data_IF_044530297491
#
_entry.id   IF_044530297491
#
_cell.length_a   1.000
_cell.length_b   1.000
_cell.length_c   1.000
_cell.angle_alpha   90.00
_cell.angle_beta   90.00
_cell.angle_gamma   90.00
#
_symmetry.space_group_name_H-M   'P 1'
#
loop_
_entity.id
_entity.type
_entity.pdbx_description
1 polymer ?
2 non-polymer ?
3 water ?
#
# COMPACT_ATOMS: atom_id res chain seq x y z
N UNK A 7 -4.49 4.59 12.77
CA UNK A 7 -5.61 5.38 12.21
C UNK A 7 -6.26 4.71 11.01
N UNK A 8 -5.48 3.94 10.24
CA UNK A 8 -5.94 3.36 8.99
C UNK A 8 -5.41 1.95 8.78
N UNK A 9 -6.17 1.14 8.05
CA UNK A 9 -5.70 -0.14 7.55
C UNK A 9 -5.77 -0.07 6.03
N UNK A 10 -4.62 -0.17 5.37
CA UNK A 10 -4.58 -0.23 3.92
C UNK A 10 -4.64 -1.68 3.46
N UNK A 11 -5.25 -1.88 2.30
CA UNK A 11 -5.41 -3.18 1.68
C UNK A 11 -4.99 -3.11 0.21
N UNK A 12 -4.58 -4.28 -0.32
CA UNK A 12 -4.27 -4.45 -1.74
C UNK A 12 -5.11 -5.60 -2.29
N UNK A 13 -5.34 -5.56 -3.61
CA UNK A 13 -6.25 -6.50 -4.24
C UNK A 13 -5.49 -7.58 -5.02
N UNK A 14 -5.82 -8.85 -4.74
CA UNK A 14 -5.17 -9.98 -5.38
C UNK A 14 -5.80 -10.31 -6.73
N UNK A 15 -5.29 -11.34 -7.40
CA UNK A 15 -5.76 -11.73 -8.72
C UNK A 15 -7.17 -12.32 -8.70
N UNK A 16 -7.66 -12.80 -7.56
CA UNK A 16 -9.02 -13.31 -7.43
C UNK A 16 -9.98 -12.17 -7.07
N UNK A 17 -9.46 -10.95 -6.95
CA UNK A 17 -10.28 -9.79 -6.60
C UNK A 17 -10.54 -9.64 -5.11
N UNK A 18 -9.80 -10.35 -4.27
CA UNK A 18 -9.97 -10.24 -2.83
C UNK A 18 -8.98 -9.25 -2.25
N UNK A 19 -9.37 -8.66 -1.12
CA UNK A 19 -8.60 -7.61 -0.48
C UNK A 19 -7.80 -8.19 0.68
N UNK A 20 -6.54 -7.78 0.79
CA UNK A 20 -5.67 -8.24 1.85
C UNK A 20 -5.11 -7.05 2.61
N UNK A 21 -5.13 -7.07 3.95
CA UNK A 21 -4.44 -6.02 4.69
C UNK A 21 -2.93 -6.07 4.46
N UNK A 22 -2.30 -4.92 4.23
CA UNK A 22 -0.86 -4.82 4.36
C UNK A 22 -0.45 -5.20 5.77
N UNK A 23 0.80 -5.63 5.96
CA UNK A 23 1.24 -5.83 7.33
C UNK A 23 1.25 -4.48 8.06
N UNK A 24 1.20 -4.57 9.38
CA UNK A 24 0.90 -3.42 10.22
C UNK A 24 1.85 -2.23 9.98
N UNK A 25 3.13 -2.52 9.86
CA UNK A 25 4.11 -1.47 9.69
C UNK A 25 4.01 -0.89 8.28
N UNK A 26 3.78 -1.74 7.28
CA UNK A 26 3.62 -1.25 5.92
C UNK A 26 2.40 -0.33 5.80
N UNK A 27 1.34 -0.69 6.49
CA UNK A 27 0.16 0.15 6.48
C UNK A 27 0.44 1.51 7.14
N UNK A 28 1.27 1.54 8.20
CA UNK A 28 1.69 2.79 8.82
C UNK A 28 2.50 3.64 7.84
N UNK A 29 3.42 3.00 7.11
CA UNK A 29 4.26 3.70 6.14
C UNK A 29 3.39 4.35 5.06
N UNK A 30 2.45 3.58 4.51
CA UNK A 30 1.56 4.05 3.47
C UNK A 30 0.72 5.21 4.01
N UNK A 31 0.13 5.00 5.18
CA UNK A 31 -0.74 6.02 5.76
C UNK A 31 -0.02 7.35 6.00
N UNK A 32 1.21 7.29 6.50
CA UNK A 32 1.93 8.52 6.82
C UNK A 32 2.20 9.31 5.54
N UNK A 33 2.56 8.61 4.46
CA UNK A 33 2.80 9.26 3.18
C UNK A 33 1.50 9.83 2.60
N UNK A 34 0.42 9.06 2.70
CA UNK A 34 -0.85 9.53 2.19
C UNK A 34 -1.29 10.81 2.91
N UNK A 35 -1.14 10.82 4.24
CA UNK A 35 -1.64 11.92 5.06
C UNK A 35 -0.96 13.24 4.70
N UNK A 36 0.30 13.23 4.25
CA UNK A 36 1.00 14.48 3.94
C UNK A 36 0.92 14.79 2.45
N UNK A 37 0.16 14.01 1.69
CA UNK A 37 -0.09 14.35 0.30
C UNK A 37 1.04 13.94 -0.64
N UNK A 38 1.85 12.93 -0.28
CA UNK A 38 2.84 12.43 -1.20
C UNK A 38 2.17 11.88 -2.45
N UNK A 39 2.87 11.95 -3.58
CA UNK A 39 2.39 11.33 -4.80
C UNK A 39 2.61 9.82 -4.76
N UNK A 40 3.74 9.40 -4.20
CA UNK A 40 4.07 7.99 -4.14
C UNK A 40 5.08 7.72 -3.03
N UNK A 41 5.12 6.48 -2.52
CA UNK A 41 6.14 6.01 -1.58
C UNK A 41 6.52 4.58 -1.97
N UNK A 42 7.83 4.31 -1.89
CA UNK A 42 8.40 3.01 -2.19
C UNK A 42 8.20 2.12 -0.97
N UNK A 43 7.94 0.83 -1.21
CA UNK A 43 7.76 -0.09 -0.12
C UNK A 43 8.46 -1.39 -0.48
N UNK A 44 9.26 -1.96 0.42
CA UNK A 44 9.80 -3.30 0.19
C UNK A 44 9.18 -4.31 1.15
N UNK A 45 8.65 -5.40 0.58
CA UNK A 45 8.14 -6.53 1.33
C UNK A 45 8.39 -7.79 0.52
N UNK A 46 8.74 -8.87 1.24
CA UNK A 46 8.96 -10.19 0.66
C UNK A 46 10.08 -10.13 -0.37
N UNK A 47 11.02 -9.19 -0.22
CA UNK A 47 12.14 -9.08 -1.14
C UNK A 47 11.76 -8.44 -2.46
N UNK A 48 10.55 -7.87 -2.54
CA UNK A 48 10.06 -7.23 -3.74
C UNK A 48 10.09 -5.72 -3.51
N UNK A 49 9.99 -4.94 -4.58
CA UNK A 49 9.89 -3.51 -4.37
C UNK A 49 8.67 -3.01 -5.13
N UNK A 50 7.84 -2.32 -4.36
CA UNK A 50 6.60 -1.79 -4.86
C UNK A 50 6.63 -0.27 -4.79
N UNK A 51 6.06 0.35 -5.80
CA UNK A 51 5.69 1.75 -5.71
C UNK A 51 4.22 1.81 -5.30
N UNK A 52 3.93 2.57 -4.25
CA UNK A 52 2.57 2.86 -3.87
C UNK A 52 2.26 4.23 -4.45
N UNK A 53 1.38 4.26 -5.45
CA UNK A 53 1.06 5.45 -6.24
C UNK A 53 -0.28 5.99 -5.78
N UNK A 54 -0.24 7.10 -5.05
CA UNK A 54 -1.46 7.68 -4.50
C UNK A 54 -2.27 8.41 -5.57
N UNK A 55 -1.64 8.82 -6.67
CA UNK A 55 -2.35 9.49 -7.74
C UNK A 55 -3.28 8.56 -8.50
N UNK A 56 -2.93 7.29 -8.58
CA UNK A 56 -3.78 6.30 -9.21
C UNK A 56 -4.37 5.28 -8.23
N UNK A 57 -4.02 5.37 -6.94
CA UNK A 57 -4.39 4.41 -5.90
C UNK A 57 -4.11 2.97 -6.36
N UNK A 58 -2.82 2.74 -6.62
CA UNK A 58 -2.36 1.43 -7.04
C UNK A 58 -1.01 1.12 -6.42
N UNK A 59 -0.76 -0.17 -6.22
CA UNK A 59 0.54 -0.74 -5.92
C UNK A 59 1.12 -1.26 -7.23
N UNK A 60 2.36 -0.89 -7.53
CA UNK A 60 3.01 -1.26 -8.77
C UNK A 60 4.28 -2.05 -8.44
N UNK A 61 4.39 -3.27 -8.98
CA UNK A 61 5.60 -4.04 -8.85
C UNK A 61 6.62 -3.48 -9.82
N UNK A 62 7.75 -3.02 -9.26
CA UNK A 62 8.78 -2.28 -9.96
C UNK A 62 9.59 -3.17 -10.91
N UNK A 63 9.44 -4.51 -10.81
CA UNK A 63 10.10 -5.49 -11.67
C UNK A 63 9.15 -5.99 -12.77
N UNK A 64 7.91 -6.35 -12.43
CA UNK A 64 7.00 -7.03 -13.36
C UNK A 64 6.06 -6.07 -14.07
N UNK A 65 5.83 -4.88 -13.51
CA UNK A 65 4.88 -3.94 -14.07
C UNK A 65 3.42 -4.20 -13.69
N UNK A 66 3.17 -5.20 -12.83
CA UNK A 66 1.80 -5.44 -12.41
C UNK A 66 1.34 -4.36 -11.43
N UNK A 67 0.16 -3.80 -11.74
CA UNK A 67 -0.51 -2.81 -10.91
C UNK A 67 -1.73 -3.45 -10.26
N UNK A 68 -1.89 -3.21 -8.97
CA UNK A 68 -3.00 -3.72 -8.18
C UNK A 68 -3.67 -2.57 -7.44
N UNK A 69 -5.00 -2.61 -7.35
CA UNK A 69 -5.71 -1.60 -6.60
C UNK A 69 -5.35 -1.67 -5.12
N UNK A 70 -5.35 -0.48 -4.49
CA UNK A 70 -5.26 -0.36 -3.04
C UNK A 70 -6.44 0.46 -2.52
N UNK A 71 -6.77 0.27 -1.24
CA UNK A 71 -7.80 1.06 -0.60
C UNK A 71 -7.50 1.19 0.88
N UNK A 72 -8.17 2.16 1.49
CA UNK A 72 -7.94 2.56 2.87
C UNK A 72 -9.22 2.36 3.67
N UNK A 73 -9.13 1.65 4.80
CA UNK A 73 -10.23 1.57 5.75
C UNK A 73 -9.83 2.29 7.01
N UNK A 74 -10.74 3.02 7.69
CA UNK A 74 -10.43 3.65 8.98
C UNK A 74 -10.29 2.58 10.06
N UNK A 75 -9.43 2.85 11.03
CA UNK A 75 -9.27 1.98 12.19
C UNK A 75 -10.01 2.61 13.36
N UNK A 76 -11.08 1.98 13.90
CA UNK A 76 -11.84 2.57 15.00
C UNK A 76 -11.10 2.68 16.33
N UNK A 77 -10.07 1.84 16.46
CA UNK A 77 -9.38 1.61 17.72
C UNK A 77 -8.74 2.91 18.19
N UNK A 78 -9.08 3.31 19.42
CA UNK A 78 -8.45 4.45 20.05
C UNK A 78 -7.01 4.10 20.43
N UNK A 79 -6.06 4.98 20.11
CA UNK A 79 -4.69 4.82 20.58
C UNK A 79 -4.60 5.37 22.01
X LIG B 1 3.07 -10.40 -10.41
X LIG B 1 3.46 -9.53 -11.57
X LIG B 1 1.58 -10.51 -10.25
X LIG B 1 3.74 -11.72 -10.44
X LIG B 1 2.98 -9.07 -7.78
X LIG B 1 4.14 -8.67 -6.94
X LIG B 1 1.94 -8.03 -8.04
X LIG B 1 3.63 -9.64 -9.12
X LIG B 1 2.22 -10.31 -7.12
X LIG B 1 2.95 -11.52 -6.89
X LIG B 1 2.22 -12.39 -5.90
X LIG B 1 2.28 -11.77 -4.59
X LIG B 1 0.73 -12.66 -6.15
X LIG B 1 0.36 -13.91 -5.55
X LIG B 1 0.07 -11.52 -5.38
X LIG B 1 -1.24 -11.83 -4.94
X LIG B 1 1.00 -11.35 -4.18
X LIG B 1 1.10 -9.97 -3.69
X LIG B 1 0.92 -8.80 -4.39
X LIG B 1 1.08 -7.74 -3.64
X LIG B 1 1.42 -8.22 -2.39
X LIG B 1 1.70 -7.60 -1.16
X LIG B 1 1.68 -6.28 -0.99
X LIG B 1 1.99 -8.40 -0.10
X LIG B 1 2.00 -9.73 -0.28
X LIG B 1 1.73 -10.42 -1.39
X LIG B 1 1.46 -9.60 -2.42
#
# INVERSE_FOLDING_TARGET
GAQNTDGAIWQWRDDRGLWHPYNRIDSRIIEAAHQVGEDEISLSTLGRVYTIDFNSMQQINEDTGTARAIQRKPNPLANS
ADP PB O1B O2B O3B PA O1A O2A O3A O5' C5' C4' O4' C3' O3' C2' O2' C1' N9 C8 N7 C5 C6 N6 N1 C2 N3 C4
#
